data_IF_994713239765
#
_entry.id   IF_994713239765
#
_cell.length_a   1.000
_cell.length_b   1.000
_cell.length_c   1.000
_cell.angle_alpha   90.00
_cell.angle_beta   90.00
_cell.angle_gamma   90.00
#
_symmetry.space_group_name_H-M   'P 1'
#
loop_
_entity.id
_entity.type
_entity.pdbx_description
1 polymer ?
#
# COMPACT_ATOMS: atom_id res chain seq x y z
N UNK A 1 -8.94 -4.64 -5.26
CA UNK A 1 -8.33 -6.49 -5.54
C UNK A 1 -9.94 -7.02 -4.87
N UNK A 2 -10.37 -7.84 -6.04
CA UNK A 2 -12.09 -8.35 -5.76
C UNK A 2 -11.36 -10.34 -5.71
N UNK A 3 -10.90 -10.26 -3.88
CA UNK A 3 -11.10 -11.08 -3.47
C UNK A 3 -11.68 -11.64 -2.35
N UNK A 4 -12.80 -12.44 -2.26
CA UNK A 4 -13.52 -13.36 -1.31
C UNK A 4 -13.30 -14.04 -1.14
N UNK A 5 -12.10 -14.65 -0.19
CA UNK A 5 -11.76 -16.27 0.16
C UNK A 5 -10.77 -16.89 -0.64
N UNK A 6 -10.57 -18.02 -0.43
CA UNK A 6 -9.27 -18.91 -0.69
C UNK A 6 -9.77 -19.06 -2.24
N UNK A 7 -8.71 -19.04 -3.21
CA UNK A 7 -8.11 -19.31 -4.84
C UNK A 7 -7.14 -20.30 -4.43
N UNK A 8 -7.13 -21.50 -5.22
CA UNK A 8 -6.31 -22.41 -5.16
C UNK A 8 -6.60 -23.20 -6.98
N UNK A 9 -4.99 -22.30 -7.33
CA UNK A 9 -4.78 -23.45 -9.03
C UNK A 9 -3.92 -23.78 -8.83
N UNK A 10 -3.96 -25.03 -9.55
CA UNK A 10 -3.05 -25.78 -10.72
C UNK A 10 -3.02 -26.02 -11.60
N UNK A 11 -2.34 -25.37 -12.29
CA UNK A 11 -1.84 -25.84 -13.73
C UNK A 11 -0.83 -26.82 -14.14
N UNK A 12 -1.16 -27.81 -14.71
CA UNK A 12 0.16 -28.33 -15.75
C UNK A 12 -0.24 -28.57 -16.99
N UNK A 13 1.18 -28.05 -18.06
CA UNK A 13 1.59 -28.03 -19.14
C UNK A 13 0.06 -27.11 -20.04
N UNK A 14 -0.20 -26.30 -19.50
CA UNK A 14 -1.08 -25.40 -19.89
C UNK A 14 -0.43 -25.04 -21.24
N UNK A 15 -0.83 -24.23 -22.22
CA UNK A 15 -0.41 -23.02 -23.26
C UNK A 15 -0.56 -21.74 -23.36
N UNK A 16 -0.03 -20.93 -23.79
CA UNK A 16 0.24 -19.39 -23.23
C UNK A 16 -1.24 -18.76 -23.34
N UNK A 17 -1.93 -19.67 -24.25
CA UNK A 17 -3.30 -18.64 -24.51
C UNK A 17 -4.43 -18.78 -23.00
N UNK A 18 -4.26 -20.66 -22.44
CA UNK A 18 -5.34 -20.68 -21.44
C UNK A 18 -4.24 -20.11 -20.04
N UNK A 19 -2.74 -20.10 -19.92
CA UNK A 19 -2.31 -19.41 -18.90
C UNK A 19 -2.52 -17.65 -18.60
N UNK A 20 -3.08 -17.35 -19.89
CA UNK A 20 -3.08 -15.71 -20.65
C UNK A 20 -4.66 -15.91 -19.84
N UNK A 21 -5.22 -16.48 -20.16
CA UNK A 21 -7.05 -16.25 -20.03
C UNK A 21 -7.06 -16.73 -18.56
N UNK A 22 -6.37 -17.91 -17.83
CA UNK A 22 -6.36 -17.86 -16.59
C UNK A 22 -5.70 -16.53 -15.69
N UNK A 23 -4.86 -15.94 -15.89
CA UNK A 23 -4.69 -14.75 -14.68
C UNK A 23 -5.14 -13.65 -15.23
N UNK A 24 -5.69 -13.48 -16.42
CA UNK A 24 -7.03 -12.23 -16.68
C UNK A 24 -8.08 -12.81 -15.55
N UNK A 25 -7.99 -13.75 -15.14
CA UNK A 25 -9.66 -13.25 -14.04
C UNK A 25 -9.42 -13.02 -12.78
N UNK A 26 -7.72 -12.95 -12.48
CA UNK A 26 -7.33 -12.65 -11.18
C UNK A 26 -6.46 -11.34 -10.63
N UNK A 27 -5.38 -11.23 -12.16
CA UNK A 27 -4.98 -10.03 -12.40
C UNK A 27 -5.43 -9.24 -13.07
N UNK A 28 -4.85 -7.75 -13.38
CA UNK A 28 -5.23 -7.20 -14.61
C UNK A 28 -4.62 -7.25 -15.89
N UNK A 29 -5.76 -6.98 -17.05
CA UNK A 29 -4.97 -7.58 -18.38
C UNK A 29 -3.34 -7.99 -18.63
N UNK A 30 -3.48 -9.25 -18.69
CA UNK A 30 -1.57 -9.68 -18.56
C UNK A 30 -1.44 -10.43 -20.01
N UNK A 31 -0.56 -10.96 -20.35
CA UNK A 31 -0.03 -11.75 -21.58
C UNK A 31 0.78 -12.51 -20.62
N UNK A 32 0.82 -14.07 -21.09
CA UNK A 32 1.67 -14.74 -20.47
C UNK A 32 2.32 -15.54 -21.68
N UNK A 33 3.58 -15.76 -21.57
CA UNK A 33 4.60 -16.33 -22.66
C UNK A 33 5.47 -17.32 -21.87
N UNK A 34 5.69 -18.51 -22.49
CA UNK A 34 7.33 -19.49 -21.64
C UNK A 34 8.04 -18.83 -21.94
N UNK A 35 9.23 -19.19 -21.02
CA UNK A 35 10.92 -18.41 -21.31
C UNK A 35 10.90 -19.28 -22.18
N UNK A 36 10.71 -20.66 -22.47
CA UNK A 36 11.12 -21.39 -23.60
C UNK A 36 10.69 -21.39 -24.70
N UNK A 37 10.57 -21.40 -26.08
CA UNK A 37 9.81 -21.30 -27.04
C UNK A 37 8.69 -22.49 -27.35
N UNK A 38 7.88 -22.66 -27.42
CA UNK A 38 6.50 -24.18 -27.34
C UNK A 38 6.83 -24.67 -26.29
N UNK A 39 7.91 -24.42 -25.23
CA UNK A 39 7.24 -24.86 -24.11
C UNK A 39 6.21 -24.95 -23.17
N UNK A 40 5.47 -25.77 -22.68
CA UNK A 40 4.45 -26.02 -21.98
C UNK A 40 4.36 -25.24 -20.20
N UNK A 41 3.56 -24.52 -19.92
CA UNK A 41 3.58 -23.39 -18.58
C UNK A 41 3.18 -24.64 -17.34
N UNK A 42 3.75 -24.68 -16.29
CA UNK A 42 3.36 -25.13 -14.90
C UNK A 42 3.29 -24.59 -14.01
N UNK A 43 2.66 -24.26 -13.11
CA UNK A 43 2.41 -23.40 -12.08
C UNK A 43 1.45 -23.97 -10.65
N UNK A 44 1.64 -23.84 -9.75
CA UNK A 44 0.76 -24.14 -8.55
C UNK A 44 0.78 -22.51 -7.17
N UNK A 45 -0.43 -21.93 -7.46
CA UNK A 45 -0.48 -20.84 -6.80
C UNK A 45 -1.82 -20.64 -5.58
N UNK A 46 -1.50 -20.06 -4.54
CA UNK A 46 -2.39 -20.48 -3.68
C UNK A 46 -2.56 -19.15 -3.30
N UNK A 47 -4.35 -18.10 -3.26
CA UNK A 47 -3.91 -16.87 -3.11
C UNK A 47 -4.75 -16.87 -1.83
N UNK A 48 -4.53 -16.04 -0.89
CA UNK A 48 -5.77 -15.51 -0.02
C UNK A 48 -6.14 -14.16 0.45
N UNK A 49 -7.38 -13.50 0.01
CA UNK A 49 -7.68 -12.33 0.52
C UNK A 49 -8.02 -12.03 1.84
N UNK A 50 -7.71 -11.02 2.89
CA UNK A 50 -7.50 -10.74 3.55
C UNK A 50 -7.62 -9.20 3.24
N UNK A 51 -9.02 -8.60 3.83
CA UNK A 51 -9.75 -7.23 3.62
C UNK A 51 -8.75 -6.91 3.03
N UNK A 52 -7.55 -5.42 2.62
CA UNK A 52 -6.60 -5.04 1.74
C UNK A 52 -5.41 -5.17 1.29
N UNK A 53 -5.19 -6.47 1.73
CA UNK A 53 -4.05 -7.43 1.72
C UNK A 53 -4.50 -8.63 0.68
N UNK A 54 -3.68 -9.37 0.09
CA UNK A 54 -3.42 -10.48 -0.58
C UNK A 54 -2.01 -11.01 -0.73
N UNK A 55 -2.41 -12.83 -0.21
CA UNK A 55 -1.33 -13.21 0.16
C UNK A 55 -1.39 -14.53 -0.61
N UNK A 56 0.07 -14.77 -1.37
CA UNK A 56 -0.26 -15.59 -1.61
C UNK A 56 1.38 -16.17 -2.00
N UNK A 57 1.18 -18.26 -1.81
CA UNK A 57 2.49 -18.61 -2.64
C UNK A 57 2.35 -19.04 -3.94
N UNK A 58 3.57 -18.84 -5.00
CA UNK A 58 3.54 -19.31 -6.22
C UNK A 58 4.53 -20.10 -6.38
N UNK A 59 4.66 -21.42 -7.03
CA UNK A 59 5.90 -22.35 -7.54
C UNK A 59 5.64 -22.29 -9.28
N UNK A 60 6.46 -22.05 -9.68
CA UNK A 60 6.72 -22.23 -11.34
C UNK A 60 7.86 -23.12 -11.43
N UNK A 61 7.29 -23.98 -12.25
CA UNK A 61 7.96 -25.47 -12.61
C UNK A 61 8.35 -25.32 -13.51
N UNK A 62 8.03 -24.22 -14.61
CA UNK A 62 8.78 -24.58 -15.88
C UNK A 62 9.13 -23.07 -16.40
N UNK A 63 9.08 -22.08 -15.50
CA UNK A 63 9.76 -20.84 -16.26
C UNK A 63 8.47 -19.97 -16.95
N UNK A 64 8.25 -18.99 -16.67
CA UNK A 64 7.12 -17.85 -17.79
C UNK A 64 7.40 -16.31 -17.46
N UNK A 65 7.18 -15.47 -18.53
CA UNK A 65 6.62 -14.34 -18.75
C UNK A 65 5.86 -13.84 -18.50
N UNK A 66 4.98 -13.02 -17.51
CA UNK A 66 3.69 -12.58 -17.24
C UNK A 66 3.93 -10.80 -17.27
N UNK A 67 3.53 -10.49 -18.41
CA UNK A 67 3.80 -8.63 -18.92
C UNK A 67 2.36 -8.16 -18.25
N UNK A 68 2.47 -6.79 -17.90
CA UNK A 68 0.76 -6.36 -17.61
C UNK A 68 0.76 -5.19 -17.93
N UNK A 69 -0.24 -5.00 -18.33
CA UNK A 69 -0.89 -3.87 -18.44
C UNK A 69 -1.70 -2.49 -17.25
N UNK A 70 -0.58 -2.91 -16.35
CA UNK A 70 -1.21 -2.05 -15.50
C UNK A 70 -1.42 -2.57 -14.32
N UNK A 71 -0.98 -2.42 -13.14
CA UNK A 71 -1.07 -3.19 -12.06
C UNK A 71 -2.41 -2.65 -10.69
N UNK A 72 -2.33 -3.56 -9.98
CA UNK A 72 -3.23 -2.97 -8.78
C UNK A 72 -2.69 -1.87 -8.19
N UNK A 73 -2.98 -0.86 -7.46
CA UNK A 73 -2.41 0.01 -6.64
C UNK A 73 -2.36 -0.45 -5.25
N UNK A 74 -1.29 -1.01 -5.38
CA UNK A 74 -0.45 -2.06 -4.08
C UNK A 74 0.90 -2.00 -4.15
N UNK A 75 1.88 -1.82 -2.19
CA UNK A 75 3.25 -2.54 -2.79
C UNK A 75 2.99 -4.06 -3.02
N UNK A 76 4.05 -4.82 -3.09
CA UNK A 76 3.95 -6.21 -3.16
C UNK A 76 5.50 -6.32 -2.72
N UNK A 77 5.67 -7.25 -1.58
CA UNK A 77 6.54 -7.73 -0.98
C UNK A 77 6.78 -9.40 -1.25
N UNK A 78 7.67 -9.76 -2.19
CA UNK A 78 8.14 -11.11 -2.53
C UNK A 78 9.21 -11.62 -2.16
N UNK A 79 9.07 -12.91 -1.26
CA UNK A 79 9.91 -13.11 -0.26
C UNK A 79 10.25 -14.85 -1.18
N UNK A 80 11.56 -14.66 -1.82
CA UNK A 80 11.95 -16.07 -2.63
C UNK A 80 12.08 -16.93 -1.56
N UNK A 81 11.75 -18.51 -1.84
CA UNK A 81 12.08 -19.73 -0.94
C UNK A 81 13.13 -20.87 -1.78
N UNK A 82 12.83 -20.33 -2.94
CA UNK A 82 13.33 -21.09 -3.96
C UNK A 82 13.55 -20.53 -5.39
N UNK A 83 14.61 -20.96 -6.39
CA UNK A 83 15.30 -20.14 -7.83
C UNK A 83 15.08 -18.43 -7.92
N UNK A 84 14.98 -18.02 -8.96
CA UNK A 84 15.28 -17.05 -9.00
C UNK A 84 13.69 -15.78 -9.91
N UNK A 85 13.06 -15.46 -9.72
CA UNK A 85 12.64 -14.26 -10.56
C UNK A 85 12.76 -12.66 -10.54
N UNK A 86 12.66 -11.95 -11.87
CA UNK A 86 12.67 -10.64 -11.91
C UNK A 86 11.43 -9.85 -12.30
N UNK A 87 11.48 -8.86 -12.10
CA UNK A 87 10.38 -7.32 -12.50
C UNK A 87 11.07 -6.65 -12.99
N UNK A 88 10.59 -6.18 -13.75
CA UNK A 88 11.10 -5.13 -15.31
C UNK A 88 10.05 -3.61 -14.56
N UNK A 89 10.34 -3.01 -14.34
CA UNK A 89 9.50 -1.67 -14.33
C UNK A 89 10.39 -0.49 -15.41
N UNK A 90 9.81 0.33 -15.98
CA UNK A 90 10.91 1.46 -16.77
C UNK A 90 12.44 0.84 -17.69
N UNK A 91 13.03 1.43 -16.87
CA UNK A 91 14.38 0.55 -17.61
C UNK A 91 14.84 -0.03 -16.71
N UNK A 92 14.55 -0.41 -15.05
CA UNK A 92 14.75 -1.28 -14.41
C UNK A 92 14.59 -2.51 -14.55
N UNK A 93 15.53 -3.79 -13.94
CA UNK A 93 15.21 -5.04 -13.67
C UNK A 93 15.45 -5.35 -12.36
N UNK A 94 14.83 -6.01 -11.44
CA UNK A 94 15.10 -6.12 -10.05
C UNK A 94 15.11 -7.66 -10.36
N UNK A 95 16.11 -8.01 -9.45
CA UNK A 95 16.22 -9.48 -9.54
C UNK A 95 16.08 -10.17 -8.23
N UNK A 96 15.07 -10.83 -7.34
CA UNK A 96 14.53 -11.98 -6.28
C UNK A 96 15.51 -13.13 -6.54
N UNK A 97 16.46 -13.74 -5.55
CA UNK A 97 16.74 -14.77 -5.08
C UNK A 97 16.43 -15.20 -3.97
N UNK A 98 16.83 -16.25 -3.15
CA UNK A 98 16.91 -17.00 -1.93
C UNK A 98 17.28 -15.52 -0.81
N UNK A 99 18.49 -14.79 -0.75
CA UNK A 99 18.80 -14.24 -0.30
C UNK A 99 18.31 -12.71 -0.46
N UNK A 100 17.25 -12.52 -1.39
CA UNK A 100 17.42 -10.82 -1.64
C UNK A 100 15.33 -11.34 -1.92
N UNK A 101 14.71 -10.79 -1.37
CA UNK A 101 13.36 -10.28 -1.09
C UNK A 101 13.08 -9.04 -2.48
N UNK A 102 12.16 -8.77 -3.07
CA UNK A 102 11.50 -7.64 -3.07
C UNK A 102 10.20 -7.08 -2.92
N UNK A 103 10.31 -5.48 -2.73
CA UNK A 103 9.28 -4.81 -2.57
C UNK A 103 9.27 -3.67 -3.79
N UNK A 104 7.84 -3.53 -4.20
CA UNK A 104 7.75 -2.49 -5.27
C UNK A 104 6.52 -2.17 -5.34
N UNK A 105 5.89 -1.01 -5.85
CA UNK A 105 4.95 -0.40 -6.52
C UNK A 105 4.21 -1.41 -7.81
N UNK A 106 3.36 -2.21 -7.12
CA UNK A 106 2.77 -3.07 -8.80
C UNK A 106 2.54 -2.51 -9.82
N UNK A 107 1.75 -0.90 -9.16
CA UNK A 107 1.43 -0.39 -10.59
C UNK A 107 2.36 0.45 -11.33
N UNK A 108 3.52 0.02 -11.31
CA UNK A 108 4.85 0.27 -12.05
C UNK A 108 5.31 -1.01 -12.51
N UNK A 109 5.17 -2.11 -12.72
CA UNK A 109 5.45 -3.10 -12.87
C UNK A 109 5.05 -3.54 -14.70
N UNK A 110 5.99 -3.70 -15.01
CA UNK A 110 5.93 -4.09 -16.78
C UNK A 110 5.70 -5.48 -16.92
N UNK A 111 6.90 -6.18 -16.26
CA UNK A 111 6.99 -8.01 -16.59
C UNK A 111 7.35 -8.22 -15.18
N UNK A 112 7.00 -9.55 -15.47
CA UNK A 112 7.39 -10.57 -14.22
C UNK A 112 8.01 -11.62 -15.21
N UNK A 113 9.41 -11.69 -14.79
CA UNK A 113 10.39 -12.89 -15.34
C UNK A 113 10.18 -13.91 -14.13
N UNK A 114 9.60 -15.33 -14.30
CA UNK A 114 9.65 -16.25 -13.32
C UNK A 114 10.26 -17.36 -13.74
N UNK A 115 11.35 -17.44 -13.66
CA UNK A 115 12.62 -18.77 -13.53
C UNK A 115 11.69 -20.24 -13.77
N UNK A 116 12.26 -21.24 -13.95
CA UNK A 116 11.65 -22.63 -13.54
C UNK A 116 12.65 -22.90 -12.27
N UNK A 117 11.14 -23.82 -11.37
CA UNK A 117 12.18 -24.21 -10.37
C UNK A 117 12.29 -23.27 -8.72
N UNK A 118 11.09 -21.97 -9.61
CA UNK A 118 11.08 -20.69 -8.66
C UNK A 118 10.06 -20.82 -7.72
N UNK A 119 9.61 -20.51 -6.77
CA UNK A 119 8.81 -20.97 -5.16
C UNK A 119 9.27 -19.19 -4.33
N UNK A 120 7.69 -18.71 -4.08
CA UNK A 120 8.21 -17.56 -3.07
C UNK A 120 6.79 -17.30 -2.71
N UNK A 121 6.88 -16.56 -1.47
CA UNK A 121 5.79 -16.26 -0.32
C UNK A 121 5.01 -14.23 -1.21
N UNK A 122 4.02 -14.11 -1.80
CA UNK A 122 3.78 -13.16 -2.09
C UNK A 122 3.44 -11.97 -1.41
N UNK A 123 3.25 -11.13 -0.79
CA UNK A 123 2.30 -10.40 -0.01
C UNK A 123 2.07 -8.68 -0.21
N UNK A 124 0.46 -8.56 -1.10
CA UNK A 124 0.41 -7.74 -1.23
C UNK A 124 -0.56 -6.65 -0.49
N UNK A 125 -0.51 -5.13 -0.51
CA UNK A 125 -0.63 -4.18 0.91
C UNK A 125 -1.40 -2.77 0.00
N UNK A 126 -2.35 -2.67 -0.23
CA UNK A 126 -3.24 -1.59 -0.89
C UNK A 126 -2.47 -0.25 -0.16
N UNK A 127 -1.82 0.40 -1.19
CA UNK A 127 -1.67 1.85 -0.95
C UNK A 127 -1.65 2.48 0.52
N UNK A 128 -3.47 2.58 0.27
CA UNK A 128 -3.60 3.26 0.82
C UNK A 128 -3.86 2.60 2.69
N UNK A 129 -3.65 1.21 2.92
CA UNK A 129 -3.75 0.61 3.98
C UNK A 129 -2.40 1.08 4.50
N UNK A 130 -1.30 0.96 3.65
CA UNK A 130 0.49 1.15 4.10
C UNK A 130 0.45 3.00 4.26
N UNK A 131 -0.14 3.82 3.57
CA UNK A 131 -0.36 5.05 3.84
C UNK A 131 -1.07 5.40 5.25
N UNK A 132 -1.73 4.82 5.68
CA UNK A 132 -2.44 4.90 6.70
C UNK A 132 -1.96 4.47 8.13
N UNK A 133 -1.12 3.68 7.92
CA UNK A 133 0.05 2.65 8.86
C UNK A 133 0.58 3.62 9.56
N UNK A 134 1.60 4.25 8.29
CA UNK A 134 2.16 5.43 8.09
C UNK A 134 2.21 6.48 8.88
N UNK A 135 1.07 7.65 8.76
CA UNK A 135 0.25 8.30 9.61
C UNK A 135 0.17 7.81 10.77
N UNK A 136 -0.06 6.47 11.49
CA UNK A 136 -0.07 6.05 13.02
C UNK A 136 0.94 6.46 13.17
N UNK A 137 2.25 5.39 12.65
CA UNK A 137 3.71 5.67 13.15
C UNK A 137 4.18 7.04 13.30
N UNK A 138 3.46 7.85 12.17
CA UNK A 138 4.17 9.11 12.52
C UNK A 138 3.28 10.15 13.24
N UNK A 139 2.24 9.90 13.68
CA UNK A 139 1.24 10.83 14.66
C UNK A 139 0.78 12.37 13.83
N UNK A 140 0.97 11.56 12.45
CA UNK A 140 0.71 12.93 11.44
C UNK A 140 0.53 12.60 10.20
N UNK A 141 -0.65 13.24 9.43
CA UNK A 141 -0.72 13.20 8.07
C UNK A 141 0.45 12.76 6.96
N UNK A 142 -0.06 12.06 6.19
CA UNK A 142 0.94 11.47 4.95
C UNK A 142 0.45 12.01 3.64
N UNK A 143 1.28 13.05 3.05
CA UNK A 143 0.55 13.71 2.31
C UNK A 143 1.37 12.83 0.56
N UNK A 144 2.57 12.19 0.23
CA UNK A 144 3.34 12.21 -0.52
C UNK A 144 3.09 10.35 -0.32
N UNK A 145 3.63 9.68 -1.86
CA UNK A 145 3.41 8.67 -1.53
C UNK A 145 4.32 7.64 -0.73
N UNK A 146 4.91 6.31 -0.81
CA UNK A 146 5.78 5.77 0.08
C UNK A 146 6.73 5.18 -1.13
N UNK A 147 7.50 5.98 -0.93
CA UNK A 147 8.95 5.26 -1.86
C UNK A 147 10.17 4.50 -1.70
N UNK A 148 9.54 3.20 -1.35
CA UNK A 148 10.51 2.21 -0.95
C UNK A 148 11.97 1.78 -1.75
N UNK A 149 12.88 1.48 -0.99
CA UNK A 149 13.85 0.68 -1.72
C UNK A 149 13.67 -0.51 -2.37
N UNK A 150 13.63 -0.56 -3.52
CA UNK A 150 13.22 -1.72 -4.35
C UNK A 150 13.69 -3.55 -3.70
N UNK A 151 14.32 -3.62 -3.02
CA UNK A 151 15.47 -4.86 -2.60
C UNK A 151 15.56 -5.07 -1.16
N UNK A 152 15.01 -6.19 -0.65
CA UNK A 152 15.09 -6.56 0.98
C UNK A 152 16.18 -7.60 1.26
N UNK A 153 17.62 -7.22 1.72
CA UNK A 153 18.00 -8.47 2.14
C UNK A 153 18.00 -9.22 3.04
N UNK A 154 17.48 -10.44 2.81
CA UNK A 154 17.01 -11.23 3.66
C UNK A 154 17.82 -11.62 4.62
N UNK A 155 18.85 -12.24 4.40
CA UNK A 155 20.44 -12.54 4.85
C UNK A 155 20.48 -11.90 6.13
N UNK A 156 20.13 -10.66 6.32
CA UNK A 156 20.79 -9.23 7.69
C UNK A 156 19.72 -9.62 8.67
N UNK A 157 19.98 -8.93 10.16
CA UNK A 157 18.58 -9.51 10.86
C UNK A 157 17.47 -9.08 10.41
N UNK A 158 17.62 -7.88 10.03
CA UNK A 158 15.89 -6.90 9.87
C UNK A 158 15.31 -7.75 8.58
N UNK A 159 16.15 -8.31 7.88
CA UNK A 159 15.36 -8.86 6.21
C UNK A 159 15.01 -10.33 6.90
N UNK A 160 15.88 -11.16 8.02
CA UNK A 160 15.29 -12.30 8.32
C UNK A 160 13.77 -12.26 9.42
N UNK A 161 13.81 -11.26 9.73
CA UNK A 161 12.54 -10.69 10.77
C UNK A 161 10.94 -10.68 9.33
N UNK A 162 11.11 -10.04 8.19
CA UNK A 162 10.52 -9.80 7.29
C UNK A 162 10.56 -10.95 6.86
N UNK A 163 11.29 -12.34 6.86
CA UNK A 163 11.50 -13.36 6.02
C UNK A 163 10.84 -14.17 7.07
N UNK A 164 10.59 -14.30 8.73
CA UNK A 164 10.19 -14.92 9.38
C UNK A 164 8.71 -14.85 9.59
N UNK A 165 8.13 -13.53 9.35
CA UNK A 165 6.91 -12.89 9.60
C UNK A 165 5.76 -13.55 8.53
N UNK A 166 6.54 -13.24 7.53
CA UNK A 166 5.92 -13.37 6.03
C UNK A 166 5.59 -14.99 5.94
N UNK A 167 6.68 -16.12 6.33
CA UNK A 167 6.76 -17.61 6.80
C UNK A 167 5.83 -17.65 7.60
N UNK A 168 5.25 -17.05 8.76
CA UNK A 168 4.23 -16.92 10.31
C UNK A 168 2.62 -16.99 9.28
N UNK A 169 2.14 -15.78 8.83
CA UNK A 169 1.70 -15.18 7.90
C UNK A 169 1.08 -16.31 6.92
N UNK A 170 1.83 -17.03 6.06
CA UNK A 170 2.02 -18.04 5.58
C UNK A 170 1.12 -19.24 6.24
N UNK A 171 1.80 -19.40 7.03
CA UNK A 171 1.26 -21.18 8.04
C UNK A 171 0.19 -20.96 8.55
N UNK A 172 -0.46 -19.78 8.77
CA UNK A 172 -1.75 -19.76 9.40
C UNK A 172 -2.92 -19.80 8.41
N UNK A 173 -2.06 -19.23 7.34
CA UNK A 173 -3.12 -19.58 6.11
C UNK A 173 -3.64 -20.83 5.28
N UNK A 174 -2.17 -21.47 5.34
CA UNK A 174 -1.93 -22.60 4.37
C UNK A 174 -2.79 -23.78 5.19
N UNK A 175 -3.48 -23.98 5.66
CA UNK A 175 -4.04 -25.15 6.91
C UNK A 175 -4.87 -25.72 6.27
N UNK A 176 -5.84 -26.08 6.79
CA UNK A 176 -7.22 -27.01 6.91
C UNK A 176 -7.91 -26.19 7.45
N UNK A 177 -9.05 -25.86 6.97
CA UNK A 177 -10.47 -24.98 7.22
C UNK A 177 -10.30 -24.65 8.93
N UNK A 178 -10.46 -26.08 9.61
CA UNK A 178 -10.03 -26.20 11.15
C UNK A 178 -8.65 -25.56 11.92
N UNK A 179 -8.21 -25.49 11.31
CA UNK A 179 -7.18 -25.13 11.85
C UNK A 179 -6.49 -23.67 11.29
N UNK A 180 -7.06 -23.22 10.69
CA UNK A 180 -7.04 -21.62 9.96
C UNK A 180 -7.41 -20.43 11.13
N UNK A 181 -6.30 -19.90 11.24
CA UNK A 181 -6.02 -18.84 12.34
C UNK A 181 -7.33 -17.65 12.02
N UNK A 182 -7.94 -17.02 13.02
CA UNK A 182 -9.17 -15.98 12.65
C UNK A 182 -8.59 -15.19 11.35
N UNK A 183 -9.52 -14.35 11.13
CA UNK A 183 -8.86 -13.14 10.53
C UNK A 183 -8.46 -12.01 11.10
N UNK A 184 -8.88 -11.92 12.08
CA UNK A 184 -8.18 -10.72 12.87
C UNK A 184 -7.39 -10.70 13.89
N UNK A 185 -6.37 -12.30 13.61
CA UNK A 185 -5.32 -12.75 14.09
C UNK A 185 -4.31 -12.57 12.58
N UNK A 186 -4.89 -12.62 11.53
CA UNK A 186 -3.94 -12.88 10.25
C UNK A 186 -3.78 -11.25 9.67
N UNK A 187 -5.11 -10.24 10.40
CA UNK A 187 -5.05 -8.88 9.96
C UNK A 187 -3.65 -8.37 10.99
N UNK A 188 -3.94 -8.48 12.29
CA UNK A 188 -2.75 -8.09 13.25
C UNK A 188 -1.03 -8.57 12.83
N UNK A 189 -1.22 -9.82 11.96
CA UNK A 189 -0.03 -10.11 11.66
C UNK A 189 0.66 -9.40 10.52
N UNK A 190 -0.24 -8.80 9.54
CA UNK A 190 -0.20 -8.12 8.79
C UNK A 190 -0.18 -6.52 8.74
N UNK A 191 -1.12 -6.21 9.23
CA UNK A 191 -0.41 -4.71 10.18
C UNK A 191 1.34 -4.51 10.97
N UNK A 192 1.46 -5.84 11.47
CA UNK A 192 3.32 -6.25 11.98
C UNK A 192 3.57 -5.95 11.13
N UNK A 193 3.47 -6.55 10.01
CA UNK A 193 4.17 -6.97 8.76
C UNK A 193 4.41 -5.41 7.98
N UNK A 194 3.27 -4.56 7.70
CA UNK A 194 3.05 -3.09 6.97
C UNK A 194 4.55 -2.48 8.18
N UNK A 195 4.18 -2.61 9.60
CA UNK A 195 5.14 -1.80 10.41
C UNK A 195 6.49 -1.68 10.00
N UNK A 196 6.88 -3.35 10.27
CA UNK A 196 8.61 -4.13 9.99
C UNK A 196 8.75 -3.44 8.55
N UNK A 197 8.14 -3.44 7.64
CA UNK A 197 8.56 -2.80 6.18
C UNK A 197 8.82 -1.17 6.40
N UNK A 198 8.47 0.10 6.91
CA UNK A 198 8.19 1.08 7.03
C UNK A 198 9.56 1.34 8.22
N UNK A 199 9.76 0.54 9.23
CA UNK A 199 10.58 0.92 10.24
C UNK A 199 12.02 0.16 9.84
N UNK A 200 11.71 -0.53 8.88
CA UNK A 200 13.33 -1.47 8.21
C UNK A 200 13.58 -1.48 6.94
N UNK A 201 12.84 -1.68 6.11
CA UNK A 201 13.15 -1.24 4.56
C UNK A 201 13.24 0.56 4.17
N UNK A 202 14.53 1.03 3.72
CA UNK A 202 14.74 2.03 3.27
C UNK A 202 13.53 3.23 2.13
N UNK A 203 13.36 4.08 3.04
CA UNK A 203 11.70 4.50 2.15
C UNK A 203 12.42 6.67 2.65
N UNK A 204 11.12 6.98 1.57
CA UNK A 204 11.44 8.22 1.90
C UNK A 204 11.04 9.16 3.45
N UNK A 205 10.32 8.28 4.03
CA UNK A 205 10.03 8.44 5.21
C UNK A 205 10.45 7.88 6.78
N UNK A 206 12.03 7.02 5.94
CA UNK A 206 12.93 6.55 7.75
C UNK A 206 13.62 7.43 8.26
N UNK A 207 13.91 8.97 8.01
CA UNK A 207 14.39 9.62 8.50
C UNK A 207 13.50 10.55 9.50
N UNK A 208 12.25 10.22 9.36
CA UNK A 208 11.24 11.14 10.62
C UNK A 208 11.03 9.67 11.28
N UNK A 209 10.95 8.21 10.56
CA UNK A 209 10.40 7.20 11.31
C UNK A 209 11.35 7.04 12.77
N UNK A 210 13.16 7.52 12.28
CA UNK A 210 14.16 7.18 13.29
C UNK A 210 14.12 8.06 14.48
N UNK A 211 13.80 9.58 13.96
CA UNK A 211 13.43 10.26 14.90
C UNK A 211 13.23 9.82 15.99
N UNK A 212 14.04 10.35 17.82
CA UNK A 212 13.07 9.50 18.47
C UNK A 212 12.23 10.72 19.12
N UNK A 213 11.06 10.16 19.99
CA UNK A 213 9.64 10.29 19.84
C UNK A 213 9.99 11.77 20.69
N UNK A 214 9.37 12.82 19.72
CA UNK A 214 9.25 14.12 20.19
C UNK A 214 9.27 14.83 21.38
N UNK A 215 9.88 15.51 22.31
CA UNK A 215 9.85 16.63 23.11
C UNK A 215 8.22 16.39 23.73
N UNK A 216 7.35 16.42 24.60
CA UNK A 216 5.90 17.19 24.63
C UNK A 216 5.61 18.05 23.89
N UNK A 217 4.89 17.51 23.32
CA UNK A 217 4.17 18.95 21.97
C UNK A 217 3.87 20.12 22.63
N UNK A 218 4.10 21.34 22.48
CA UNK A 218 3.77 22.24 23.06
C UNK A 218 2.78 23.08 22.93
N UNK A 219 2.30 23.62 24.16
CA UNK A 219 0.58 23.48 24.30
C UNK A 219 0.12 24.24 23.26
N UNK A 220 0.89 25.48 22.81
CA UNK A 220 0.57 26.14 21.59
C UNK A 220 0.06 24.87 19.99
N UNK A 221 1.14 24.13 19.86
CA UNK A 221 0.74 23.36 18.76
C UNK A 221 -0.01 22.94 19.22
N UNK A 222 -0.69 22.16 20.44
CA UNK A 222 -1.68 21.31 20.09
C UNK A 222 -3.19 22.20 20.23
N UNK A 223 -2.86 23.43 20.73
CA UNK A 223 -3.75 24.14 20.39
C UNK A 223 -4.25 24.89 18.62
N UNK A 224 -3.28 24.87 18.16
CA UNK A 224 -3.32 24.97 16.80
C UNK A 224 -3.77 23.38 16.16
N UNK A 225 -3.61 22.16 16.15
CA UNK A 225 -4.00 21.53 15.91
C UNK A 225 -5.51 20.99 16.07
N UNK A 226 -5.58 21.36 17.42
CA UNK A 226 -7.29 21.45 18.07
C UNK A 226 -8.00 22.21 16.79
N UNK A 227 -7.72 23.18 16.84
CA UNK A 227 -8.21 24.54 16.43
C UNK A 227 -8.64 24.12 14.56
N UNK A 228 -7.43 23.61 13.86
CA UNK A 228 -7.26 22.78 12.80
C UNK A 228 -8.76 22.27 12.37
N UNK A 229 -8.48 20.65 13.68
CA UNK A 229 -9.72 19.77 13.47
C UNK A 229 -10.64 20.63 13.49
N UNK A 230 -10.83 21.35 14.50
CA UNK A 230 -12.13 21.74 15.25
C UNK A 230 -13.04 22.71 14.04
N UNK A 231 -11.94 23.18 12.65
CA UNK A 231 -12.77 24.28 12.02
C UNK A 231 -12.16 23.50 10.46
N UNK A 232 -11.92 22.27 10.63
CA UNK A 232 -11.59 21.86 9.46
C UNK A 232 -11.82 22.17 7.67
N UNK A 233 -13.31 22.05 7.70
CA UNK A 233 -14.11 22.25 7.10
C UNK A 233 -14.43 24.22 6.53
N UNK A 234 -13.74 25.00 7.46
CA UNK A 234 -13.43 26.41 7.21
C UNK A 234 -12.69 27.06 6.30
N UNK A 235 -12.89 27.49 5.39
CA UNK A 235 -11.93 28.74 4.86
C UNK A 235 -10.67 29.06 6.52
N UNK A 236 -9.78 28.67 6.12
CA UNK A 236 -8.53 29.10 7.47
C UNK A 236 -6.74 29.69 6.83
N UNK A 237 -6.58 30.70 6.83
CA UNK A 237 -5.38 30.64 6.49
C UNK A 237 -4.13 30.26 7.89
N UNK A 238 -3.34 31.19 7.41
CA UNK A 238 -1.93 30.00 8.85
C UNK A 238 -1.84 31.21 9.89
N UNK A 239 -2.43 32.45 9.38
CA UNK A 239 -2.45 33.39 10.40
C UNK A 239 -3.61 33.82 11.36
N UNK A 240 -5.02 32.95 11.35
CA UNK A 240 -5.65 32.59 11.78
C UNK A 240 -5.58 31.05 13.09
N UNK A 241 -4.52 30.60 12.25
CA UNK A 241 -4.16 29.08 12.95
C UNK A 241 -3.19 29.59 14.07
N UNK A 242 -2.11 30.59 14.10
CA UNK A 242 -1.51 31.49 14.27
C UNK A 242 -2.19 31.96 15.85
N UNK A 243 -2.75 32.95 15.56
CA UNK A 243 -3.65 33.32 16.48
C UNK A 243 -4.45 32.52 17.28
N UNK A 244 -4.95 31.56 16.94
CA UNK A 244 -5.67 30.65 17.80
C UNK A 244 -4.75 29.78 18.68
N UNK A 245 -3.86 29.40 18.28
CA UNK A 245 -2.70 29.02 19.00
C UNK A 245 -2.23 30.08 19.96
N UNK A 246 -2.28 31.13 20.32
CA UNK A 246 -1.61 32.15 20.64
C UNK A 246 0.01 32.40 20.27
N UNK A 247 0.25 32.55 19.14
CA UNK A 247 2.05 32.08 19.05
C UNK A 247 2.07 33.15 17.42
N UNK A 248 3.32 33.66 17.18
CA UNK A 248 3.56 33.96 15.75
C UNK A 248 3.19 32.73 14.64
N UNK A 249 3.16 33.62 13.75
CA UNK A 249 3.35 32.76 12.19
C UNK A 249 4.51 32.19 12.20
N UNK A 250 5.59 32.48 12.50
CA UNK A 250 7.03 32.17 12.79
C UNK A 250 7.60 31.37 13.40
N UNK A 251 6.91 31.15 14.42
CA UNK A 251 6.61 30.51 15.52
C UNK A 251 5.88 29.09 15.59
N UNK A 252 4.90 29.33 15.12
CA UNK A 252 4.06 28.37 14.89
C UNK A 252 4.78 27.33 13.72
N UNK A 253 4.99 28.11 12.66
CA UNK A 253 5.97 27.09 11.47
C UNK A 253 7.22 26.63 12.20
N UNK A 254 7.95 26.91 12.51
CA UNK A 254 8.88 26.54 13.66
C UNK A 254 8.66 25.42 14.07
N UNK A 255 7.66 25.35 15.17
CA UNK A 255 7.23 24.24 15.90
C UNK A 255 6.03 22.83 14.87
N UNK A 256 5.51 23.22 13.62
CA UNK A 256 5.39 22.06 12.83
C UNK A 256 6.59 21.51 12.18
N UNK A 257 7.61 22.51 11.99
CA UNK A 257 8.76 21.95 11.32
C UNK A 257 9.35 20.99 12.45
N UNK A 258 9.50 21.08 13.65
CA UNK A 258 10.26 20.59 14.74
C UNK A 258 9.54 19.17 15.22
N UNK A 259 8.29 19.38 15.33
CA UNK A 259 7.34 18.13 16.28
C UNK A 259 7.01 17.59 14.91
N UNK A 260 6.44 17.92 14.10
CA UNK A 260 5.32 17.15 13.16
C UNK A 260 6.20 17.33 11.54
N UNK A 261 7.61 17.62 11.36
CA UNK A 261 8.20 17.68 9.79
C UNK A 261 7.63 17.90 8.73
N UNK A 262 6.23 19.27 9.02
CA UNK A 262 5.41 19.87 8.29
C UNK A 262 5.57 21.04 8.09
N UNK A 263 4.63 21.73 6.92
CA UNK A 263 3.95 23.05 7.71
C UNK A 263 3.15 22.91 7.84
N UNK A 264 2.44 23.80 8.63
CA UNK A 264 0.96 24.37 9.38
C UNK A 264 -0.31 24.02 7.79
N UNK A 265 0.15 24.42 7.00
CA UNK A 265 -0.74 24.67 5.90
C UNK A 265 -1.22 22.89 5.24
N UNK A 266 0.07 22.44 4.81
CA UNK A 266 0.50 20.63 4.59
C UNK A 266 -0.13 19.70 5.62
N UNK A 267 -0.09 20.54 6.66
CA UNK A 267 -0.83 19.21 7.70
C UNK A 267 -2.24 19.63 7.72
N UNK A 268 -3.03 20.74 7.40
CA UNK A 268 -4.58 21.24 7.37
C UNK A 268 -4.86 20.44 5.92
N UNK A 269 -3.54 20.63 4.99
CA UNK A 269 -4.35 19.75 3.70
C UNK A 269 -4.56 18.45 3.45
N UNK A 270 -3.65 18.12 4.06
CA UNK A 270 -3.89 16.40 4.64
C UNK A 270 -4.80 15.99 5.43
N UNK A 271 -5.47 16.48 6.92
CA UNK A 271 -6.69 16.12 7.46
C UNK A 271 -8.00 16.35 6.87
N UNK A 272 -7.84 17.49 5.32
CA UNK A 272 -9.07 17.38 5.17
C UNK A 272 -9.32 16.46 3.43
N UNK A 273 -7.91 16.42 3.07
CA UNK A 273 -8.19 15.30 2.53
C UNK A 273 -7.96 13.80 3.32
N UNK A 274 -8.02 13.28 3.98
CA UNK A 274 -8.21 11.69 4.90
C UNK A 274 -9.62 12.46 5.48
N UNK A 275 -10.43 13.52 5.74
CA UNK A 275 -11.93 13.42 5.80
C UNK A 275 -12.59 13.21 4.68
N UNK A 276 -11.97 13.42 3.91
CA UNK A 276 -12.92 13.56 2.44
C UNK A 276 -12.86 12.20 2.23
N UNK A 277 -12.22 11.85 2.21
CA UNK A 277 -11.73 10.43 1.69
C UNK A 277 -12.74 9.20 2.62
N UNK A 278 -12.62 9.45 3.73
CA UNK A 278 -13.53 9.09 4.81
C UNK A 278 -14.85 9.00 4.57
N UNK A 279 -15.62 10.21 4.03
CA UNK A 279 -16.38 10.67 3.60
C UNK A 279 -17.03 10.13 2.23
N UNK A 280 -16.13 9.79 1.10
CA UNK A 280 -16.10 9.66 -0.05
C UNK A 280 -16.24 7.96 0.08
N UNK A 281 -16.20 6.74 0.67
CA UNK A 281 -15.85 5.70 0.96
C UNK A 281 -16.90 5.18 2.41
N UNK A 282 -17.89 6.11 3.01
CA UNK A 282 -18.59 5.88 3.92
C UNK A 282 -19.89 5.44 3.02
N UNK A 283 -20.45 4.46 3.23
CA UNK A 283 -21.66 3.89 2.44
C UNK A 283 -23.11 5.02 3.18
N UNK A 284 -22.88 5.35 3.89
CA UNK A 284 -24.26 6.18 4.47
C UNK A 284 -24.17 7.54 3.50
N UNK A 285 -23.16 8.01 2.83
CA UNK A 285 -23.06 9.13 2.42
C UNK A 285 -23.77 9.14 0.86
N UNK A 286 -24.68 10.47 0.77
CA UNK A 286 -25.13 10.72 -0.18
C UNK A 286 -24.94 11.49 -0.83
N UNK A 287 -23.66 12.10 -0.58
CA UNK A 287 -23.20 13.39 -1.15
C UNK A 287 -22.20 12.63 -2.41
N UNK A 288 -22.03 13.91 -3.46
CA UNK A 288 -21.40 13.67 -4.92
C UNK A 288 -19.76 14.06 -4.40
N UNK A 289 -18.90 13.54 -5.42
CA UNK A 289 -17.58 14.15 -4.91
C UNK A 289 -17.20 15.49 -4.57
N UNK A 290 -17.91 16.35 -5.69
CA UNK A 290 -17.79 17.92 -5.35
C UNK A 290 -18.70 18.32 -4.01
N UNK A 291 -19.39 17.68 -3.58
CA UNK A 291 -20.25 17.65 -2.09
C UNK A 291 -18.96 17.99 -1.22
N UNK A 292 -19.05 16.68 -1.45
CA UNK A 292 -17.20 16.13 -0.37
C UNK A 292 -16.67 17.05 0.12
N UNK A 293 -15.93 17.14 -1.50
CA UNK A 293 -14.53 18.25 -1.56
C UNK A 293 -14.89 19.56 -1.17
N UNK A 294 -15.99 20.26 -1.12
CA UNK A 294 -16.78 22.11 -0.01
C UNK A 294 -16.41 21.31 0.95
N UNK A 295 -17.31 20.29 1.17
CA UNK A 295 -17.65 20.25 2.89
C UNK A 295 -16.22 20.02 4.04
N UNK A 296 -15.22 19.13 2.95
CA UNK A 296 -13.72 19.56 3.67
C UNK A 296 -13.10 20.47 3.18
N UNK A 297 -13.77 21.87 2.96
CA UNK A 297 -13.00 23.13 2.40
C UNK A 297 -11.94 23.46 1.37
N UNK A 298 -12.38 22.20 0.64
CA UNK A 298 -11.61 22.27 -1.41
C UNK A 298 -12.67 23.21 -2.05
N UNK A 299 -12.24 24.65 -2.74
CA UNK A 299 -12.69 25.52 -3.90
C UNK A 299 -12.61 25.05 -4.93
N UNK A 300 -11.93 24.29 -5.31
CA UNK A 300 -11.07 23.71 -6.58
C UNK A 300 -10.94 22.42 -6.92
N UNK A 301 -12.06 22.05 -7.77
CA UNK A 301 -12.11 20.22 -8.10
C UNK A 301 -10.92 19.47 -8.52
N UNK A 302 -10.58 20.23 -9.62
CA UNK A 302 -9.27 20.01 -10.49
C UNK A 302 -7.98 19.28 -9.27
N UNK A 303 -7.89 20.64 -8.60
CA UNK A 303 -6.67 20.76 -7.50
C UNK A 303 -7.01 19.61 -6.53
N UNK A 304 -8.83 19.59 -6.10
CA UNK A 304 -8.86 18.24 -4.91
C UNK A 304 -8.27 17.17 -5.53
N UNK A 305 -9.05 16.72 -6.77
CA UNK A 305 -8.29 15.59 -7.63
C UNK A 305 -7.26 14.88 -7.73
N UNK A 306 -6.31 15.79 -8.40
CA UNK A 306 -5.01 15.89 -8.12
C UNK A 306 -4.39 15.57 -6.87
N UNK A 307 -4.69 16.87 -5.86
CA UNK A 307 -3.85 16.12 -4.52
C UNK A 307 -4.61 14.70 -3.78
N UNK A 308 -5.44 14.60 -3.75
CA UNK A 308 -6.15 13.19 -3.39
C UNK A 308 -6.00 12.18 -4.20
N UNK A 309 -5.66 11.85 -5.07
CA UNK A 309 -4.86 11.14 -6.37
C UNK A 309 -3.42 10.94 -5.74
N UNK A 310 -2.73 11.99 -5.79
CA UNK A 310 -1.45 12.12 -5.10
C UNK A 310 -1.30 11.48 -4.05
N UNK A 311 -1.80 11.56 -2.72
CA UNK A 311 -2.20 11.06 -1.42
C UNK A 311 -2.61 9.84 -1.24
N UNK A 312 -3.63 9.40 -2.21
CA UNK A 312 -4.66 8.14 -1.89
C UNK A 312 -4.25 6.85 -3.17
N UNK A 313 -3.68 7.22 -4.56
CA UNK A 313 -2.64 6.11 -5.19
C UNK A 313 -4.85 6.20 -6.28
N UNK A 314 -5.56 6.99 -5.62
CA UNK A 314 -6.92 7.00 -6.75
C UNK A 314 -7.59 8.00 -6.97
N UNK A 315 -8.66 8.00 -7.67
CA UNK A 315 -9.39 9.15 -7.78
C UNK A 315 -10.26 9.57 -7.03
N UNK A 316 -10.79 10.30 -6.68
CA UNK A 316 -12.16 10.40 -5.56
C UNK A 316 -13.26 9.92 -6.53
N UNK A 317 -13.41 9.82 -7.50
CA UNK A 317 -14.82 9.12 -8.14
C UNK A 317 -14.53 7.88 -8.17
N UNK A 318 -13.07 6.76 -8.21
CA UNK A 318 -12.96 5.41 -7.88
C UNK A 318 -13.96 5.41 -6.52
N UNK A 319 -12.75 6.07 -5.70
CA UNK A 319 -13.54 6.24 -4.17
C UNK A 319 -14.87 5.75 -3.59
N UNK A 320 -15.76 7.32 -4.46
CA UNK A 320 -17.20 6.99 -4.72
C UNK A 320 -17.64 5.90 -5.43
N UNK A 321 -17.12 5.03 -6.30
CA UNK A 321 -17.78 4.33 -7.19
C UNK A 321 -18.31 3.17 -6.39
N UNK A 322 -16.92 2.69 -5.64
CA UNK A 322 -16.42 1.34 -4.62
C UNK A 322 -18.08 1.36 -3.69
N UNK A 323 -18.01 2.56 -3.04
CA UNK A 323 -19.32 3.02 -2.16
C UNK A 323 -20.59 2.52 -2.72
N UNK A 324 -20.93 2.31 -4.03
CA UNK A 324 -22.15 2.48 -4.30
C UNK A 324 -22.28 0.93 -4.89
N UNK A 325 -21.17 0.23 -5.00
CA UNK A 325 -21.13 -1.09 -5.40
C UNK A 325 -21.19 -2.45 -4.20
N UNK A 326 -21.00 -1.68 -3.24
CA UNK A 326 -21.26 -2.71 -2.24
C UNK A 326 -22.73 -3.23 -1.81
N UNK A 327 -23.72 -2.32 -2.65
CA UNK A 327 -25.20 -2.75 -2.01
C UNK A 327 -25.99 -3.44 -3.12
N UNK A 328 -25.43 -4.59 -3.31
CA UNK A 328 -26.40 -5.67 -4.47
C UNK A 328 -25.71 -6.75 -3.50
#
# INVERSE_FOLDING_TARGET
>A
MKYAGLSVFKIMNADADEMTEHYAKTLSPVKVEPLQRRSLISVEDRHYAVERCGVWNGRCHSGMRVTLSGGPDAYALYLPSSGVMAIETGRKQLVSEPAVGLLGDMSCFDKLVLHEDRSHIGIAFEKSAMIRQLSELLDAPVADGIEFADTVNLATVKGSRIAALGNLIWSCLDVDEVHQASSAFIERLLQAMMTLLLETVPNNYSARLTKPISPAIPKRLKRAIEYMHANVSSPMGIADIAEAAGTSVRALQAAFQQFKDTTPLNYLRAIRLEGARKALTDPATSLSVAEVARSWGFSHMGRFAALYHQSFGEMPSNAAKLRRGGGK
#
